data_IF_560048493163
#
_entry.id   IF_560048493163
#
_cell.length_a   1.000
_cell.length_b   1.000
_cell.length_c   1.000
_cell.angle_alpha   90.00
_cell.angle_beta   90.00
_cell.angle_gamma   90.00
#
_symmetry.space_group_name_H-M   'P 1'
#
loop_
_entity.id
_entity.type
_entity.pdbx_description
1 polymer ?
#
# COMPACT_ATOMS: atom_id res chain seq x y z
N UNK A 1 5.40 11.39 -26.57
CA UNK A 1 4.47 11.97 -25.17
C UNK A 1 5.07 12.20 -23.59
N UNK A 2 4.88 13.30 -23.69
CA UNK A 2 5.42 14.11 -22.34
C UNK A 2 4.60 14.02 -20.98
N UNK A 3 4.77 13.76 -19.92
CA UNK A 3 3.46 13.74 -19.03
C UNK A 3 4.10 14.21 -17.63
N UNK A 4 3.66 15.06 -16.69
CA UNK A 4 3.91 15.30 -15.38
C UNK A 4 3.46 14.32 -14.85
N UNK A 5 3.74 13.80 -13.56
CA UNK A 5 3.77 13.30 -13.10
C UNK A 5 4.15 13.47 -11.48
N UNK A 6 2.46 13.30 -10.48
CA UNK A 6 2.75 14.62 -9.44
C UNK A 6 2.46 13.23 -8.09
N UNK A 7 3.42 13.60 -7.11
CA UNK A 7 3.49 12.15 -5.78
C UNK A 7 3.54 13.12 -4.74
N UNK A 8 3.37 12.83 -3.16
CA UNK A 8 3.98 13.24 -2.23
C UNK A 8 4.74 12.59 -2.19
N UNK A 9 5.16 10.97 -2.07
CA UNK A 9 6.35 10.58 -1.96
C UNK A 9 7.20 10.23 -3.11
N UNK A 10 9.20 10.03 -2.81
CA UNK A 10 9.55 9.83 -3.62
C UNK A 10 10.85 9.39 -3.55
N UNK A 11 11.50 8.61 -3.76
CA UNK A 11 12.58 7.50 -2.98
C UNK A 11 13.79 9.09 -2.54
N UNK A 12 14.72 9.27 -1.80
CA UNK A 12 14.54 7.97 -0.69
C UNK A 12 13.87 8.08 0.10
N UNK A 13 12.41 8.97 0.52
CA UNK A 13 11.86 9.08 1.40
C UNK A 13 9.99 8.49 1.30
N UNK A 14 10.03 7.31 1.00
CA UNK A 14 8.82 6.37 0.86
C UNK A 14 8.41 5.61 1.70
N UNK A 15 7.45 6.00 1.92
CA UNK A 15 6.71 5.29 3.45
C UNK A 15 5.42 4.85 3.49
N UNK A 16 4.81 4.68 2.48
CA UNK A 16 3.66 4.07 2.22
C UNK A 16 3.30 3.39 0.25
N UNK A 17 2.52 2.83 0.03
CA UNK A 17 2.13 1.99 -0.83
C UNK A 17 2.33 2.96 -2.15
N UNK A 18 1.38 4.25 -1.72
CA UNK A 18 1.73 4.78 -3.03
C UNK A 18 2.98 5.05 -4.05
N UNK A 19 4.04 5.47 -2.67
CA UNK A 19 5.02 6.07 -2.79
C UNK A 19 5.43 4.89 -3.60
N UNK A 20 5.69 3.20 -2.69
CA UNK A 20 6.51 2.29 -3.87
C UNK A 20 5.91 2.08 -5.23
N UNK A 21 4.65 2.50 -5.46
CA UNK A 21 3.55 2.27 -6.59
C UNK A 21 4.44 3.19 -7.90
N UNK A 22 4.72 4.65 -7.32
CA UNK A 22 5.49 5.45 -8.33
C UNK A 22 7.06 5.01 -8.21
N UNK A 23 7.79 5.03 -7.34
CA UNK A 23 9.15 4.70 -7.20
C UNK A 23 9.24 3.42 -8.46
N UNK A 24 8.18 2.61 -8.90
CA UNK A 24 8.70 1.37 -9.51
C UNK A 24 8.33 1.66 -11.35
N UNK A 25 6.98 2.19 -11.42
CA UNK A 25 6.26 2.49 -12.33
C UNK A 25 6.81 3.70 -13.19
N UNK A 26 7.52 4.45 -12.36
CA UNK A 26 8.23 5.45 -13.00
C UNK A 26 9.19 5.22 -14.12
N UNK A 27 9.80 4.54 -13.51
CA UNK A 27 11.21 3.39 -14.70
C UNK A 27 10.59 2.50 -15.71
N UNK A 28 9.70 2.12 -15.79
CA UNK A 28 8.80 1.35 -16.71
C UNK A 28 8.32 2.34 -17.41
N UNK A 29 7.59 3.40 -17.36
CA UNK A 29 7.03 4.07 -17.74
C UNK A 29 8.07 5.17 -18.88
N UNK A 30 9.25 5.88 -18.08
CA UNK A 30 10.22 6.22 -18.68
C UNK A 30 11.42 5.35 -19.79
N UNK A 31 11.05 4.11 -19.66
CA UNK A 31 11.67 3.48 -20.71
C UNK A 31 10.95 3.73 -22.48
N UNK A 32 9.61 4.57 -22.44
CA UNK A 32 8.90 4.53 -23.66
C UNK A 32 8.06 5.94 -23.45
N UNK A 33 8.12 6.72 -22.82
CA UNK A 33 7.87 8.11 -22.88
C UNK A 33 8.66 9.04 -21.71
N UNK A 34 8.41 10.48 -21.58
CA UNK A 34 8.79 11.30 -21.62
C UNK A 34 8.11 11.34 -19.85
N UNK A 35 9.16 11.38 -18.80
CA UNK A 35 8.20 11.79 -17.31
C UNK A 35 9.08 12.79 -16.63
N UNK A 36 7.94 13.80 -16.31
CA UNK A 36 8.70 14.44 -15.30
C UNK A 36 8.04 14.43 -13.93
N UNK A 37 8.96 14.25 -13.37
CA UNK A 37 8.27 13.60 -11.80
C UNK A 37 8.18 14.98 -10.69
N UNK A 38 7.14 15.29 -9.88
CA UNK A 38 6.87 16.64 -9.28
C UNK A 38 6.73 15.92 -8.23
N UNK A 39 7.45 16.02 -7.08
CA UNK A 39 7.44 15.49 -5.24
C UNK A 39 7.35 15.90 -4.07
N UNK A 40 7.06 16.13 -3.72
CA UNK A 40 7.09 16.88 -2.03
C UNK A 40 8.60 16.30 -1.44
N UNK A 41 9.45 17.72 -1.35
CA UNK A 41 10.60 17.72 -0.39
C UNK A 41 11.50 18.68 -0.80
N UNK A 42 12.17 18.84 -0.15
CA UNK A 42 13.50 20.19 -0.52
C UNK A 42 14.79 19.77 -1.77
N UNK A 43 14.91 18.37 -2.15
CA UNK A 43 15.99 18.64 -3.33
C UNK A 43 15.80 16.85 -3.36
N UNK A 44 15.54 16.69 -4.88
CA UNK A 44 16.35 15.60 -5.71
C UNK A 44 16.99 15.41 -6.58
N UNK A 45 17.41 14.66 -7.34
CA UNK A 45 18.23 14.91 -8.02
C UNK A 45 17.91 14.18 -9.53
N UNK A 46 16.87 13.35 -9.71
CA UNK A 46 15.95 13.11 -10.55
C UNK A 46 14.07 13.44 -10.39
N UNK A 47 13.64 14.26 -9.43
CA UNK A 47 12.46 14.87 -9.76
C UNK A 47 12.61 16.25 -9.58
N UNK A 48 11.16 16.84 -9.45
CA UNK A 48 11.15 18.56 -9.28
C UNK A 48 10.55 18.48 -7.70
N UNK A 49 11.35 18.70 -6.76
CA UNK A 49 11.07 18.78 -5.49
C UNK A 49 10.22 19.88 -4.94
N UNK A 50 9.80 20.36 -4.46
CA UNK A 50 8.42 20.83 -4.07
C UNK A 50 7.95 20.72 -2.06
N UNK A 51 8.87 21.52 -1.59
CA UNK A 51 9.04 22.06 -0.41
C UNK A 51 7.75 22.97 0.30
N UNK A 52 7.06 22.92 1.61
CA UNK A 52 6.15 23.92 1.82
C UNK A 52 6.58 24.90 1.97
N UNK A 53 5.72 25.62 1.78
CA UNK A 53 6.57 27.33 1.75
C UNK A 53 6.29 27.74 3.25
N UNK A 54 7.89 28.79 3.41
CA UNK A 54 8.16 29.01 4.84
C UNK A 54 6.58 29.54 5.84
N UNK A 55 6.07 30.50 4.78
CA UNK A 55 4.82 31.50 5.69
C UNK A 55 4.02 30.15 6.15
N UNK A 56 3.66 28.92 5.65
CA UNK A 56 2.94 27.72 5.96
C UNK A 56 3.19 26.92 6.95
N UNK A 57 4.43 26.91 7.39
CA UNK A 57 5.26 26.01 7.97
C UNK A 57 4.36 25.90 10.11
N UNK A 58 3.76 24.78 10.07
CA UNK A 58 3.42 24.92 11.53
C UNK A 58 1.64 24.68 11.68
N UNK A 59 1.46 25.13 10.11
CA UNK A 59 -0.22 25.43 9.70
C UNK A 59 -0.70 24.16 9.65
N UNK A 60 -1.67 24.11 9.73
CA UNK A 60 -2.63 22.67 9.49
C UNK A 60 -2.07 22.05 8.32
N UNK A 61 -1.77 20.76 8.45
CA UNK A 61 -0.63 19.82 7.25
C UNK A 61 -1.84 20.09 5.76
N UNK A 62 -2.97 20.25 6.06
CA UNK A 62 -3.73 20.82 4.65
C UNK A 62 -3.51 21.79 3.68
N UNK A 63 -2.95 22.64 4.41
CA UNK A 63 -2.58 24.19 4.39
C UNK A 63 -0.84 24.19 3.39
N UNK A 64 -0.43 22.98 4.55
CA UNK A 64 1.17 22.84 4.09
C UNK A 64 0.61 22.07 2.46
N UNK A 65 0.25 21.41 2.97
CA UNK A 65 -0.43 20.43 1.11
C UNK A 65 -0.35 21.12 -0.03
N UNK A 66 -1.59 22.03 0.74
CA UNK A 66 -2.39 22.81 -0.75
C UNK A 66 -0.97 24.27 -1.22
N UNK A 67 0.02 24.87 -0.01
CA UNK A 67 1.44 25.43 -0.36
C UNK A 67 2.31 24.39 -1.17
N UNK A 68 2.33 23.81 -1.24
CA UNK A 68 3.45 22.18 -1.91
C UNK A 68 2.36 22.54 -4.01
N UNK A 69 0.95 22.39 -3.83
CA UNK A 69 0.97 21.79 -4.62
C UNK A 69 0.75 23.29 -5.46
N UNK A 70 0.53 24.34 -4.59
CA UNK A 70 0.68 25.67 -5.75
C UNK A 70 1.76 25.62 -6.59
N UNK A 71 2.94 25.44 -5.33
CA UNK A 71 4.35 25.34 -6.21
C UNK A 71 4.64 24.34 -7.86
N UNK A 72 3.45 23.32 -7.04
CA UNK A 72 3.59 22.22 -8.39
C UNK A 72 2.92 22.99 -9.67
N UNK A 73 2.15 23.61 -10.01
CA UNK A 73 1.10 24.02 -10.57
C UNK A 73 2.24 24.84 -11.06
N UNK A 74 2.93 25.91 -10.72
CA UNK A 74 3.77 26.87 -11.42
C UNK A 74 4.67 26.60 -11.64
N UNK A 75 5.42 25.40 -11.54
CA UNK A 75 6.42 24.75 -12.12
C UNK A 75 5.98 23.79 -13.41
N UNK A 76 4.94 23.13 -13.36
CA UNK A 76 4.58 22.63 -14.48
C UNK A 76 3.87 23.37 -16.16
N UNK A 77 3.11 24.60 -15.27
CA UNK A 77 3.21 25.63 -16.22
C UNK A 77 4.08 26.59 -17.01
N UNK A 78 5.42 25.80 -16.63
CA UNK A 78 6.54 26.42 -17.42
C UNK A 78 6.94 25.45 -18.55
N UNK A 79 5.95 24.07 -18.32
CA UNK A 79 6.89 23.53 -19.20
C UNK A 79 5.97 22.79 -20.55
N UNK A 80 6.06 22.80 -21.77
CA UNK A 80 5.16 21.62 -22.54
C UNK A 80 5.18 20.12 -22.03
N UNK A 81 3.40 19.93 -21.60
CA UNK A 81 3.30 18.81 -21.06
C UNK A 81 2.18 18.10 -21.58
N UNK A 82 1.81 17.20 -22.14
CA UNK A 82 0.65 16.01 -23.11
C UNK A 82 -0.06 15.71 -21.99
N UNK A 83 -0.14 15.48 -20.55
CA UNK A 83 -1.05 15.01 -19.79
C UNK A 83 -0.47 15.01 -18.20
N UNK A 84 -1.40 15.48 -17.40
CA UNK A 84 -0.92 15.39 -15.97
C UNK A 84 -1.57 13.99 -15.86
N UNK A 85 -0.82 13.31 -14.76
CA UNK A 85 -1.02 12.41 -13.99
C UNK A 85 -0.65 12.41 -12.36
N UNK A 86 -1.67 12.62 -11.45
CA UNK A 86 -1.73 12.59 -10.14
C UNK A 86 -1.54 11.15 -9.11
N UNK A 87 -1.14 10.88 -8.15
CA UNK A 87 -1.57 10.47 -7.21
C UNK A 87 -1.94 10.62 -6.10
N UNK A 88 -3.17 10.07 -5.44
CA UNK A 88 -3.54 10.67 -4.21
C UNK A 88 -4.06 11.99 -3.75
N UNK A 89 -4.92 11.93 -3.27
CA UNK A 89 -5.01 13.66 -2.57
C UNK A 89 -4.74 14.64 -2.53
N UNK A 90 -3.27 14.07 -2.25
CA UNK A 90 -2.22 14.96 -1.71
C UNK A 90 -1.55 16.06 -2.87
N UNK A 91 -1.64 15.22 -4.49
CA UNK A 91 -1.14 16.12 -5.46
C UNK A 91 -1.95 16.52 -6.44
N UNK A 92 -3.60 15.68 -5.54
CA UNK A 92 -4.84 15.93 -6.74
C UNK A 92 -4.96 17.66 -7.00
N UNK A 93 -4.98 18.40 -5.96
CA UNK A 93 -4.98 19.65 -6.48
C UNK A 93 -4.72 19.99 -7.41
N UNK A 94 -3.11 20.14 -7.18
CA UNK A 94 -1.98 20.30 -8.13
C UNK A 94 -2.65 19.69 -9.54
N UNK A 95 -2.39 18.68 -9.64
CA UNK A 95 -2.93 17.85 -10.91
C UNK A 95 -3.71 17.84 -11.68
N UNK A 96 -5.21 18.71 -10.90
CA UNK A 96 -6.42 19.43 -11.33
C UNK A 96 -6.39 20.77 -12.53
N UNK A 97 -5.76 21.37 -11.37
CA UNK A 97 -5.48 22.80 -11.53
C UNK A 97 -4.49 23.01 -12.53
N UNK A 98 -3.22 21.77 -12.80
CA UNK A 98 -2.65 22.26 -14.06
C UNK A 98 -3.44 22.10 -14.75
N UNK A 99 -4.17 20.41 -15.08
CA UNK A 99 -4.65 20.37 -16.54
C UNK A 99 -5.58 21.31 -16.77
N UNK A 100 -6.51 22.01 -15.75
CA UNK A 100 -7.23 23.22 -16.48
C UNK A 100 -6.35 24.57 -16.80
N UNK A 101 -5.32 24.67 -16.52
CA UNK A 101 -4.70 25.53 -17.03
C UNK A 101 -4.20 25.49 -18.33
N UNK A 102 -3.87 24.56 -18.77
CA UNK A 102 -2.76 24.26 -20.02
C UNK A 102 -4.04 23.45 -20.75
N UNK A 103 -5.21 23.23 -20.40
CA UNK A 103 -6.11 22.61 -21.30
C UNK A 103 -5.73 21.21 -21.61
N UNK A 104 -5.15 20.63 -20.99
CA UNK A 104 -4.86 18.93 -20.99
C UNK A 104 -5.45 18.17 -20.01
N UNK A 105 -5.37 16.67 -20.62
CA UNK A 105 -6.11 15.69 -19.71
C UNK A 105 -5.43 15.38 -18.72
N UNK A 106 -6.16 14.98 -17.38
CA UNK A 106 -5.97 15.13 -15.73
C UNK A 106 -6.39 13.45 -15.84
N UNK A 107 -5.19 12.62 -15.57
CA UNK A 107 -5.36 10.93 -15.08
C UNK A 107 -5.06 10.75 -13.62
N UNK A 108 -5.82 10.06 -12.80
CA UNK A 108 -5.69 9.95 -11.55
C UNK A 108 -5.61 8.54 -10.93
N UNK A 109 -4.92 8.17 -9.67
CA UNK A 109 -4.50 6.80 -9.74
C UNK A 109 -5.22 7.32 -7.89
N UNK A 110 -6.11 6.02 -7.69
CA UNK A 110 -6.63 5.96 -6.52
C UNK A 110 -5.94 4.54 -5.67
N UNK A 111 -5.44 5.31 -5.25
CA UNK A 111 -4.80 4.27 -3.79
C UNK A 111 -5.05 4.42 -3.01
N UNK A 112 -6.01 4.98 -2.45
CA UNK A 112 -7.46 5.17 -1.13
C UNK A 112 -8.12 5.80 -1.11
N UNK A 113 -9.47 5.75 -1.05
CA UNK A 113 -10.49 6.99 -0.82
C UNK A 113 -10.48 7.84 0.50
N UNK A 114 -10.55 8.94 0.73
CA UNK A 114 -10.85 9.70 1.77
C UNK A 114 -12.27 9.32 2.58
N UNK A 115 -13.21 9.04 1.87
CA UNK A 115 -14.09 8.62 2.46
C UNK A 115 -14.69 7.09 3.31
N UNK A 116 -13.88 6.33 3.01
CA UNK A 116 -13.54 4.96 3.39
C UNK A 116 -12.40 5.34 4.69
N UNK A 117 -11.74 6.04 4.62
CA UNK A 117 -11.18 6.39 5.70
C UNK A 117 -11.72 7.55 6.47
N UNK A 118 -12.57 7.43 7.57
CA UNK A 118 -12.85 8.46 8.35
C UNK A 118 -11.95 8.65 9.67
N UNK A 119 -11.26 7.91 9.91
CA UNK A 119 -10.24 7.68 10.96
C UNK A 119 -8.90 9.06 10.50
N UNK A 120 -9.41 9.05 9.65
CA UNK A 120 -8.03 10.43 8.47
C UNK A 120 -8.47 11.65 9.18
N UNK A 121 -9.94 11.78 9.61
CA UNK A 121 -10.19 13.08 10.95
C UNK A 121 -9.59 13.25 12.18
N UNK A 122 -8.87 12.25 12.78
CA UNK A 122 -8.29 12.02 13.68
C UNK A 122 -6.75 12.57 13.49
N UNK A 123 -6.16 12.50 12.08
CA UNK A 123 -4.55 12.84 11.92
C UNK A 123 -4.81 14.56 11.31
N UNK A 124 -6.41 14.60 10.47
CA UNK A 124 -6.21 15.84 9.75
C UNK A 124 -7.09 17.33 10.24
N UNK A 125 -7.66 16.85 11.29
CA UNK A 125 -8.81 17.44 12.38
C UNK A 125 -9.78 18.21 11.08
N UNK A 126 -10.20 19.46 11.31
CA UNK A 126 -10.69 20.12 9.89
C UNK A 126 -10.40 19.83 8.96
N UNK A 127 -9.02 19.66 8.09
CA UNK A 127 -8.05 19.71 7.18
C UNK A 127 -8.74 18.77 6.31
N UNK A 128 -9.65 17.24 7.57
CA UNK A 128 -10.10 16.42 6.61
C UNK A 128 -11.29 16.43 5.30
N UNK A 129 -12.12 17.58 5.51
CA UNK A 129 -13.02 17.89 4.58
C UNK A 129 -12.39 18.53 3.52
N UNK A 130 -11.30 19.36 3.61
CA UNK A 130 -10.22 20.12 2.25
C UNK A 130 -9.92 18.75 2.11
N UNK A 131 -9.18 18.04 2.46
CA UNK A 131 -8.67 16.18 1.56
C UNK A 131 -10.07 15.74 0.68
N UNK A 132 -10.89 15.39 1.19
CA UNK A 132 -11.87 14.71 1.10
C UNK A 132 -12.39 15.73 -0.37
N UNK A 133 -12.72 17.19 -0.47
CA UNK A 133 -13.07 17.76 -1.43
C UNK A 133 -12.41 18.21 -2.47
N UNK A 134 -10.84 17.49 -2.75
CA UNK A 134 -9.53 17.84 -3.59
C UNK A 134 -10.40 16.78 -4.36
N UNK A 135 -9.91 15.32 -3.24
CA UNK A 135 -10.38 14.03 -3.53
C UNK A 135 -11.47 13.95 -4.49
N UNK A 136 -12.39 14.56 -4.05
CA UNK A 136 -13.75 14.53 -4.79
C UNK A 136 -13.59 15.05 -6.01
N UNK A 137 -13.54 16.74 -6.00
CA UNK A 137 -13.25 17.36 -7.10
C UNK A 137 -12.21 17.09 -8.14
N UNK A 138 -11.07 16.48 -8.14
CA UNK A 138 -10.25 15.71 -9.13
C UNK A 138 -10.31 14.35 -9.45
N UNK A 139 -11.32 13.83 -9.06
CA UNK A 139 -12.00 12.82 -9.71
C UNK A 139 -13.46 12.78 -10.47
N UNK A 140 -13.90 13.77 -9.96
CA UNK A 140 -14.95 13.97 -11.37
C UNK A 140 -14.75 14.91 -12.11
N UNK A 141 -13.66 15.84 -11.86
CA UNK A 141 -12.91 16.29 -12.92
C UNK A 141 -11.65 15.48 -13.87
N UNK A 142 -11.35 14.79 -13.80
CA UNK A 142 -10.36 13.77 -14.48
C UNK A 142 -11.22 12.86 -15.45
N UNK A 143 -10.26 12.95 -17.09
CA UNK A 143 -10.22 12.49 -18.07
C UNK A 143 -10.35 11.20 -17.82
N UNK A 144 -9.45 10.23 -17.06
CA UNK A 144 -9.62 8.61 -16.60
C UNK A 144 -9.28 8.56 -15.13
N UNK A 145 -9.36 7.70 -14.07
CA UNK A 145 -9.35 7.23 -12.76
C UNK A 145 -8.49 5.87 -13.48
N UNK A 146 -7.42 5.50 -12.88
CA UNK A 146 -6.91 4.61 -12.54
C UNK A 146 -7.59 3.60 -11.25
N UNK A 147 -7.99 2.98 -10.77
CA UNK A 147 -7.95 2.06 -9.88
C UNK A 147 -7.60 1.11 -9.54
N UNK A 148 -6.30 0.94 -8.52
CA UNK A 148 -5.78 -0.45 -8.60
C UNK A 148 -6.00 -1.64 -7.87
N UNK A 149 -7.59 -1.95 -8.14
CA UNK A 149 -8.31 -3.27 -8.25
C UNK A 149 -9.51 -3.02 -8.78
N UNK A 150 -10.50 -4.07 -8.84
CA UNK A 150 -11.84 -3.96 -9.36
C UNK A 150 -12.31 -3.53 -8.12
N UNK A 151 -12.22 -4.19 -7.06
CA UNK A 151 -12.76 -3.40 -5.65
C UNK A 151 -12.51 -1.98 -5.38
N UNK A 152 -11.69 -1.54 -5.61
CA UNK A 152 -11.42 0.02 -5.85
C UNK A 152 -12.10 0.58 -6.94
N UNK A 153 -12.46 0.05 -8.01
CA UNK A 153 -13.23 0.54 -8.63
C UNK A 153 -14.36 0.49 -8.51
N UNK A 154 -15.06 -0.23 -8.17
CA UNK A 154 -16.43 -0.31 -6.89
C UNK A 154 -16.72 0.49 -6.02
N UNK A 155 -15.39 0.57 -5.15
CA UNK A 155 -15.18 2.17 -4.42
C UNK A 155 -15.28 3.16 -4.79
N UNK A 156 -14.46 3.47 -5.73
CA UNK A 156 -14.86 5.14 -6.15
C UNK A 156 -16.30 5.22 -6.81
N UNK A 157 -16.94 4.15 -7.69
CA UNK A 157 -18.00 4.36 -8.45
C UNK A 157 -19.26 4.25 -6.82
N UNK A 158 -18.86 3.89 -5.89
CA UNK A 158 -20.38 3.87 -4.48
C UNK A 158 -19.72 5.79 -3.99
N UNK A 159 -18.65 5.98 -4.23
CA UNK A 159 -18.18 7.02 -3.30
C UNK A 159 -18.06 8.50 -3.95
N UNK A 160 -18.55 8.24 -5.37
CA UNK A 160 -18.14 9.53 -6.42
C UNK A 160 -19.04 9.12 -7.32
N UNK A 161 -20.86 8.54 -7.33
CA UNK A 161 -21.80 8.66 -7.79
C UNK A 161 -22.14 9.06 -9.42
N UNK A 162 -21.48 10.27 -9.11
CA UNK A 162 -21.05 11.34 -10.77
C UNK A 162 -20.17 10.45 -11.83
N UNK A 163 -18.76 10.13 -10.98
CA UNK A 163 -18.50 9.12 -12.20
C UNK A 163 -18.92 8.12 -13.11
N UNK A 164 -18.60 8.42 -14.21
CA UNK A 164 -18.97 7.22 -15.20
C UNK A 164 -18.54 6.30 -14.73
N UNK A 165 -18.75 4.78 -15.22
CA UNK A 165 -17.88 3.58 -14.85
C UNK A 165 -17.14 3.28 -16.06
N UNK A 166 -17.15 4.26 -17.09
CA UNK A 166 -16.18 3.99 -18.22
C UNK A 166 -14.94 4.99 -18.18
N UNK A 167 -15.15 5.60 -17.24
CA UNK A 167 -13.97 6.76 -16.80
C UNK A 167 -12.87 5.91 -15.79
N UNK A 168 -13.29 4.67 -15.27
CA UNK A 168 -12.78 4.37 -14.28
C UNK A 168 -11.78 2.86 -14.78
N UNK A 169 -11.07 2.99 -14.68
CA UNK A 169 -10.10 1.76 -15.40
C UNK A 169 -8.91 0.88 -14.37
N UNK A 170 -9.19 -0.32 -14.07
CA UNK A 170 -8.37 -1.15 -13.51
C UNK A 170 -6.97 -1.82 -14.15
N UNK A 171 -6.20 -0.82 -13.66
CA UNK A 171 -4.67 -1.38 -13.60
C UNK A 171 -3.43 -1.52 -12.17
N UNK A 172 -3.96 -2.75 -11.80
CA UNK A 172 -2.95 -3.22 -10.41
C UNK A 172 -1.98 -2.31 -10.30
N UNK A 173 -1.66 -2.79 -9.11
CA UNK A 173 0.16 -2.56 -9.40
C UNK A 173 1.06 -3.29 -8.95
N UNK A 174 2.30 -3.53 -9.35
CA UNK A 174 2.98 -4.28 -10.14
C UNK A 174 3.93 -4.79 -8.68
N UNK A 175 4.91 -5.43 -8.73
CA UNK A 175 6.11 -6.27 -8.14
C UNK A 175 7.17 -6.46 -8.96
N UNK A 176 7.96 -5.75 -8.12
CA UNK A 176 9.50 -6.25 -8.96
C UNK A 176 9.69 -7.49 -8.24
N UNK A 177 10.34 -8.25 -9.19
CA UNK A 177 10.13 -9.88 -8.76
C UNK A 177 11.81 -9.89 -8.82
N UNK A 178 12.67 -9.27 -9.12
CA UNK A 178 14.09 -9.15 -9.14
C UNK A 178 14.62 -8.97 -7.82
N UNK A 179 13.69 -7.74 -7.62
CA UNK A 179 14.23 -7.52 -5.92
C UNK A 179 13.68 -8.40 -5.20
N UNK A 180 12.45 -8.65 -5.39
CA UNK A 180 11.43 -9.40 -4.07
C UNK A 180 11.88 -11.16 -4.77
N UNK A 181 12.63 -11.64 -4.09
CA UNK A 181 13.06 -13.19 -4.53
C UNK A 181 12.74 -14.00 -3.42
N UNK A 182 13.25 -15.37 -3.29
CA UNK A 182 14.03 -15.69 -2.02
C UNK A 182 15.31 -15.33 -1.98
N UNK A 183 15.80 -15.42 -0.67
CA UNK A 183 17.09 -15.18 -0.25
C UNK A 183 17.43 -15.83 0.86
N UNK A 184 17.50 -17.07 1.11
CA UNK A 184 18.25 -18.06 2.21
C UNK A 184 19.43 -17.56 2.94
N UNK A 185 19.70 -16.24 2.95
CA UNK A 185 19.97 -16.09 4.30
C UNK A 185 19.46 -15.76 5.54
N UNK A 186 20.20 -15.95 6.50
CA UNK A 186 19.45 -15.97 7.91
C UNK A 186 20.01 -15.15 8.49
N UNK A 187 20.87 -13.60 8.23
CA UNK A 187 21.48 -12.86 8.80
C UNK A 187 20.32 -12.04 9.46
N UNK A 188 19.14 -11.22 8.85
CA UNK A 188 17.77 -10.72 9.42
C UNK A 188 17.31 -11.83 10.74
N UNK A 189 16.88 -12.92 10.45
CA UNK A 189 16.55 -13.83 11.57
C UNK A 189 17.33 -13.85 13.05
N UNK A 190 18.95 -14.10 12.99
CA UNK A 190 19.38 -13.85 13.69
C UNK A 190 19.72 -12.38 14.16
N UNK A 191 19.92 -11.11 13.96
CA UNK A 191 19.81 -10.28 14.01
C UNK A 191 18.50 -9.73 14.96
N UNK A 192 17.63 -10.01 14.35
CA UNK A 192 15.74 -9.74 15.15
C UNK A 192 15.69 -10.91 16.35
N UNK A 193 16.96 -12.14 16.49
CA UNK A 193 16.45 -12.91 17.64
C UNK A 193 15.39 -13.99 17.24
N UNK A 194 15.05 -14.25 16.41
CA UNK A 194 13.74 -14.91 15.34
C UNK A 194 14.21 -16.28 15.65
N UNK A 195 14.02 -16.99 16.50
CA UNK A 195 14.30 -18.76 16.46
C UNK A 195 13.81 -19.46 15.04
N UNK A 196 15.14 -19.96 14.00
CA UNK A 196 15.08 -20.69 13.51
C UNK A 196 14.56 -21.92 13.04
N UNK A 197 14.46 -22.45 14.50
CA UNK A 197 13.84 -23.83 14.63
C UNK A 197 12.25 -23.94 14.86
N UNK A 198 11.87 -23.11 15.02
CA UNK A 198 10.25 -22.93 15.29
C UNK A 198 9.56 -22.26 13.88
N UNK A 199 8.22 -22.46 13.92
CA UNK A 199 7.73 -21.96 12.71
C UNK A 199 7.46 -20.23 12.91
N UNK A 200 6.82 -19.39 12.45
CA UNK A 200 6.45 -18.15 12.67
C UNK A 200 5.31 -17.70 11.32
N UNK A 201 4.50 -16.81 11.74
CA UNK A 201 3.55 -15.74 11.25
C UNK A 201 4.42 -14.26 11.28
N UNK A 202 4.68 -13.95 9.86
CA UNK A 202 5.05 -12.20 9.71
C UNK A 202 4.04 -11.16 9.17
N UNK A 203 3.77 -10.31 9.98
CA UNK A 203 3.19 -9.54 9.40
C UNK A 203 3.99 -8.23 9.02
N UNK A 204 3.88 -7.39 8.06
CA UNK A 204 4.29 -5.78 7.16
C UNK A 204 3.30 -4.83 7.27
N UNK A 205 3.27 -4.17 7.95
CA UNK A 205 3.19 -2.60 8.02
C UNK A 205 2.92 -1.79 9.01
N UNK A 206 2.22 -0.51 8.21
CA UNK A 206 2.31 0.82 9.49
C UNK A 206 1.39 -0.30 10.66
N UNK A 207 1.38 0.71 11.98
CA UNK A 207 0.36 0.47 12.85
C UNK A 207 -0.68 2.07 12.37
N UNK A 208 -1.68 1.00 11.72
CA UNK A 208 -2.91 1.96 11.01
C UNK A 208 -3.99 0.87 11.92
N UNK A 209 -5.21 1.21 11.48
CA UNK A 209 -6.70 0.61 11.52
C UNK A 209 -6.94 -0.60 10.31
N UNK A 210 -6.86 0.29 9.06
CA UNK A 210 -7.03 -0.65 8.17
C UNK A 210 -6.37 -1.59 8.36
N UNK A 211 -4.75 -1.80 8.73
CA UNK A 211 -4.26 -3.10 8.59
C UNK A 211 -4.54 -3.75 9.85
N UNK A 212 -5.25 -3.63 10.81
CA UNK A 212 -5.93 -4.79 11.36
C UNK A 212 -5.35 -5.52 11.93
N UNK A 213 -4.04 -4.67 12.91
CA UNK A 213 -3.01 -5.56 13.43
C UNK A 213 -4.01 -5.62 14.78
N UNK A 214 -4.70 -4.97 14.94
CA UNK A 214 -5.51 -5.48 16.80
C UNK A 214 -6.06 -6.99 16.62
N UNK A 215 -6.75 -7.17 15.19
CA UNK A 215 -7.36 -8.42 14.98
C UNK A 215 -6.44 -9.36 14.51
N UNK A 216 -4.88 -9.38 14.50
CA UNK A 216 -3.98 -9.74 14.67
C UNK A 216 -3.67 -10.32 15.37
N UNK A 217 -3.17 -9.51 16.73
CA UNK A 217 -2.88 -9.81 17.92
C UNK A 217 -3.83 -10.55 18.59
N UNK A 218 -5.15 -10.56 18.77
CA UNK A 218 -5.88 -11.32 19.20
C UNK A 218 -6.11 -12.50 18.57
N UNK A 219 -6.59 -12.67 17.25
CA UNK A 219 -6.21 -13.76 17.17
C UNK A 219 -5.00 -14.90 16.80
N UNK A 220 -4.28 -14.05 17.55
CA UNK A 220 -2.96 -14.59 17.89
C UNK A 220 -2.76 -15.54 18.90
N UNK A 221 -3.48 -15.03 19.83
CA UNK A 221 -4.18 -15.55 21.47
C UNK A 221 -3.68 -17.52 20.97
N UNK A 222 -4.56 -17.66 20.07
CA UNK A 222 -5.26 -18.68 19.55
C UNK A 222 -4.14 -19.84 18.79
N UNK A 223 -3.09 -19.23 18.27
CA UNK A 223 -1.98 -19.64 17.76
C UNK A 223 -1.62 -20.75 17.96
N UNK A 224 -0.90 -21.71 17.24
CA UNK A 224 -0.19 -23.03 18.11
C UNK A 224 1.32 -22.52 19.34
N UNK A 225 1.46 -22.80 20.10
CA UNK A 225 2.39 -22.53 21.19
C UNK A 225 3.47 -22.47 20.06
N UNK A 226 4.06 -23.28 19.51
CA UNK A 226 5.34 -23.54 18.70
C UNK A 226 5.00 -22.22 18.05
N UNK A 227 4.44 -21.39 17.18
CA UNK A 227 4.32 -20.47 16.81
C UNK A 227 4.66 -19.09 17.11
N UNK A 228 6.29 -18.60 16.53
CA UNK A 228 6.88 -16.96 16.54
C UNK A 228 5.76 -16.41 16.19
N UNK A 229 5.48 -15.10 16.96
CA UNK A 229 4.51 -14.01 15.90
C UNK A 229 5.45 -12.58 15.92
N UNK A 230 5.95 -12.62 14.54
CA UNK A 230 7.04 -11.55 14.09
C UNK A 230 6.00 -10.11 13.33
N UNK A 231 6.32 -9.05 14.46
CA UNK A 231 5.61 -7.74 13.55
C UNK A 231 6.84 -7.01 13.30
N UNK A 232 6.98 -6.42 11.89
CA UNK A 232 7.42 -5.08 10.96
C UNK A 232 6.09 -4.01 11.33
N UNK A 233 6.22 -4.04 12.38
CA UNK A 233 5.07 -2.44 12.65
C UNK A 233 5.78 -1.48 13.09
N UNK A 234 5.58 -0.51 12.50
CA UNK A 234 6.15 0.95 13.00
C UNK A 234 5.07 2.13 12.62
N UNK A 235 5.52 3.04 12.87
CA UNK A 235 4.83 4.63 12.33
C UNK A 235 3.22 4.72 12.59
N UNK A 236 2.74 4.44 13.58
CA UNK A 236 1.37 4.59 14.38
C UNK A 236 0.82 5.73 13.80
N UNK A 237 -0.36 5.64 13.52
CA UNK A 237 -1.26 7.12 12.30
C UNK A 237 -1.67 7.73 13.58
N UNK A 238 -1.66 7.08 15.00
CA UNK A 238 -2.16 8.40 16.10
C UNK A 238 -1.52 7.99 17.19
N UNK A 239 -1.27 8.72 18.33
CA UNK A 239 -0.86 7.95 19.89
C UNK A 239 -1.96 6.54 20.21
N UNK A 240 -3.12 7.18 20.33
CA UNK A 240 -3.79 6.31 20.64
C UNK A 240 -3.89 4.82 19.95
N UNK A 241 -3.98 4.93 18.86
CA UNK A 241 -3.56 3.39 17.87
C UNK A 241 -2.34 2.82 18.68
N UNK A 242 -1.52 3.79 18.81
CA UNK A 242 0.20 3.44 19.27
C UNK A 242 -0.37 2.17 20.53
N UNK A 243 -0.81 3.10 22.00
CA UNK A 243 -1.31 2.67 23.48
C UNK A 243 -1.63 1.55 22.91
N UNK A 244 -2.98 1.41 22.16
CA UNK A 244 -3.45 0.56 22.08
C UNK A 244 -2.73 -1.08 21.49
N UNK A 245 -2.41 -0.50 20.57
CA UNK A 245 -0.92 -2.36 20.16
C UNK A 245 -0.01 -2.24 21.21
N UNK A 246 0.36 -1.66 22.05
CA UNK A 246 1.52 -1.55 22.85
C UNK A 246 0.80 -2.58 23.74
N UNK A 247 -0.42 -2.23 24.61
CA UNK A 247 -0.96 -3.17 25.28
C UNK A 247 -1.52 -4.33 24.55
N UNK A 248 -2.00 -4.36 23.61
CA UNK A 248 -2.38 -5.71 23.07
C UNK A 248 -0.75 -6.91 23.30
N UNK A 249 0.34 -6.30 22.66
CA UNK A 249 1.11 -6.52 22.54
C UNK A 249 1.75 -7.30 24.17
N UNK A 250 1.73 -6.16 24.64
CA UNK A 250 1.95 -6.84 25.99
C UNK A 250 1.26 -7.83 26.60
N UNK A 251 0.12 -7.78 26.48
CA UNK A 251 -0.95 -9.09 26.99
C UNK A 251 -0.66 -10.12 26.10
N UNK A 252 -0.60 -10.47 24.65
CA UNK A 252 -0.15 -11.07 24.11
C UNK A 252 1.54 -12.26 24.86
N UNK A 253 2.93 -11.14 24.87
CA UNK A 253 3.26 -11.25 25.51
C UNK A 253 2.96 -12.37 26.80
N UNK A 254 2.14 -11.88 27.61
CA UNK A 254 2.27 -12.42 29.16
C UNK A 254 1.86 -13.39 28.97
N UNK A 255 0.90 -14.09 27.95
CA UNK A 255 0.64 -15.01 27.62
C UNK A 255 0.86 -15.82 26.71
N UNK A 256 1.97 -15.77 25.74
CA UNK A 256 2.65 -16.99 25.30
C UNK A 256 3.98 -16.47 24.84
N UNK A 257 4.40 -15.84 26.27
CA UNK A 257 6.34 -15.39 26.42
C UNK A 257 6.77 -14.38 25.37
N UNK A 258 7.34 -14.21 26.15
CA UNK A 258 8.07 -12.77 25.13
C UNK A 258 8.81 -13.03 24.45
N UNK A 259 9.55 -14.55 24.45
CA UNK A 259 10.33 -14.86 23.14
C UNK A 259 9.75 -15.46 21.62
N UNK A 260 8.65 -15.47 22.36
CA UNK A 260 7.19 -15.93 21.16
C UNK A 260 6.96 -14.83 20.65
N UNK A 261 7.05 -13.37 20.60
CA UNK A 261 6.36 -12.50 20.03
C UNK A 261 7.78 -11.39 20.04
N UNK A 262 8.16 -11.36 18.60
CA UNK A 262 9.20 -10.42 17.65
C UNK A 262 8.78 -9.28 18.25
N UNK A 263 8.53 -8.08 17.87
CA UNK A 263 8.14 -6.66 17.44
C UNK A 263 9.58 -5.59 17.04
N UNK A 264 9.78 -5.63 15.85
CA UNK A 264 10.52 -4.56 15.43
C UNK A 264 9.40 -3.31 14.37
N UNK A 265 10.19 -2.48 15.73
CA UNK A 265 9.36 -1.09 15.55
C UNK A 265 10.18 0.09 14.59
N UNK A 266 11.43 0.00 14.13
CA UNK A 266 11.95 0.60 13.06
C UNK A 266 11.88 0.28 11.51
N UNK A 267 11.91 0.78 10.74
CA UNK A 267 11.66 0.47 9.47
C UNK A 267 12.80 -0.49 9.02
N UNK A 268 12.70 -1.65 8.83
CA UNK A 268 13.05 -3.04 8.20
C UNK A 268 13.68 -2.62 7.01
N UNK A 269 14.45 -2.48 6.43
CA UNK A 269 15.79 -2.86 5.65
C UNK A 269 15.08 -3.52 4.36
N UNK A 270 14.82 -3.15 2.94
CA UNK A 270 14.17 -4.04 2.11
C UNK A 270 15.04 -5.50 1.96
N UNK A 271 16.31 -5.69 2.10
CA UNK A 271 16.96 -6.71 1.87
C UNK A 271 16.85 -7.92 3.73
N UNK A 272 16.50 -7.08 4.61
CA UNK A 272 16.98 -7.58 5.43
C UNK A 272 14.95 -8.41 5.33
N UNK A 273 14.27 -7.27 4.79
CA UNK A 273 12.60 -7.80 4.72
C UNK A 273 12.48 -8.98 4.06
N UNK A 274 12.88 -8.73 3.28
CA UNK A 274 13.20 -10.16 2.24
C UNK A 274 13.71 -11.55 2.45
N UNK A 275 14.41 -11.60 3.85
CA UNK A 275 15.37 -12.63 4.42
C UNK A 275 13.89 -13.19 5.45
N UNK A 276 13.33 -11.95 6.08
CA UNK A 276 12.14 -12.20 6.93
C UNK A 276 10.90 -12.80 6.11
N UNK A 277 10.37 -12.63 4.71
CA UNK A 277 9.46 -12.87 3.93
C UNK A 277 9.67 -14.37 3.65
N UNK A 278 11.19 -14.36 3.13
CA UNK A 278 11.70 -16.14 2.90
C UNK A 278 11.28 -16.69 3.51
N UNK A 279 12.03 -16.88 4.87
CA UNK A 279 11.69 -17.75 5.98
C UNK A 279 10.19 -17.81 7.03
N UNK A 280 9.28 -17.16 6.48
CA UNK A 280 8.38 -17.06 7.30
C UNK A 280 6.99 -18.21 6.86
N UNK A 281 6.99 -18.55 8.02
CA UNK A 281 5.95 -19.99 7.20
C UNK A 281 4.88 -19.28 7.22
N UNK A 282 4.28 -18.39 7.24
CA UNK A 282 2.85 -17.77 6.86
C UNK A 282 3.02 -16.27 7.00
N UNK A 283 2.95 -15.24 5.77
CA UNK A 283 2.56 -14.04 6.25
C UNK A 283 1.21 -13.55 6.33
N UNK A 284 0.79 -12.44 7.38
CA UNK A 284 -0.22 -12.52 7.76
C UNK A 284 -0.91 -10.98 7.27
N UNK A 285 -1.79 -10.99 6.78
CA UNK A 285 -2.56 -9.83 6.08
C UNK A 285 -4.02 -9.58 6.71
N UNK A 286 -4.38 -8.97 8.06
CA UNK A 286 -5.71 -9.24 8.76
C UNK A 286 -6.13 -7.73 8.33
N UNK A 287 -5.80 -7.33 6.60
CA UNK A 287 -6.27 -5.97 6.75
C UNK A 287 -7.86 -5.81 6.46
N UNK A 288 -8.21 -4.52 7.49
CA UNK A 288 -10.02 -4.79 6.94
C UNK A 288 -10.47 -3.58 6.09
N UNK A 289 -9.35 -3.06 5.69
CA UNK A 289 -9.58 -2.00 4.25
C UNK A 289 -7.98 -2.13 3.68
N UNK A 290 -7.93 -2.78 2.34
CA UNK A 290 -6.86 -2.75 1.42
C UNK A 290 -7.25 -2.84 0.07
N UNK A 291 -6.82 -1.62 -0.61
CA UNK A 291 -6.97 -1.23 -2.44
C UNK A 291 -6.95 -2.03 -3.01
N UNK A 292 -5.22 -3.05 -2.58
CA UNK A 292 -4.82 -3.98 -3.64
C UNK A 292 -4.41 -5.33 -2.45
N UNK A 293 -3.19 -4.42 -1.52
CA UNK A 293 -2.24 -5.62 -1.02
C UNK A 293 -0.99 -5.60 -1.43
N UNK A 294 -0.45 -4.64 -1.79
CA UNK A 294 1.38 -4.60 -2.23
C UNK A 294 2.32 -5.68 -1.31
N UNK A 295 2.21 -5.41 -0.52
CA UNK A 295 2.90 -6.28 0.72
C UNK A 295 2.35 -8.22 0.27
N UNK A 296 1.14 -8.25 0.19
CA UNK A 296 0.80 -9.68 -0.13
C UNK A 296 1.59 -10.23 -1.60
N UNK A 297 1.55 -9.37 -2.40
CA UNK A 297 2.71 -9.79 -3.96
C UNK A 297 4.04 -9.32 -3.50
N UNK A 298 4.73 -9.22 -2.21
CA UNK A 298 6.42 -9.11 -1.59
C UNK A 298 6.31 -9.91 -1.00
N UNK A 299 5.22 -10.91 -0.33
CA UNK A 299 5.42 -12.13 0.02
C UNK A 299 5.39 -13.29 -0.57
N UNK A 300 4.36 -13.43 -1.86
CA UNK A 300 4.18 -14.01 -2.68
C UNK A 300 5.46 -14.31 -3.84
N UNK A 301 6.07 -13.07 -4.09
CA UNK A 301 7.42 -13.15 -4.60
C UNK A 301 8.33 -13.52 -3.91
N UNK A 302 8.22 -13.36 -2.67
CA UNK A 302 9.55 -14.63 -1.85
C UNK A 302 9.69 -15.19 -1.73
N UNK A 303 8.21 -16.24 -2.43
CA UNK A 303 7.33 -17.91 -1.95
C UNK A 303 7.13 -18.01 -0.55
N UNK A 304 6.55 -16.58 -0.18
CA UNK A 304 5.99 -17.20 1.54
C UNK A 304 4.19 -16.90 0.96
N UNK A 305 4.03 -18.43 2.07
CA UNK A 305 2.43 -18.71 2.19
C UNK A 305 1.83 -17.69 2.50
N UNK A 306 0.30 -17.34 2.11
CA UNK A 306 -0.37 -16.18 2.77
C UNK A 306 -1.52 -16.65 3.13
N UNK A 307 -1.78 -16.04 4.67
CA UNK A 307 -3.31 -15.98 5.20
C UNK A 307 -3.75 -14.23 5.40
N UNK A 308 -4.52 -13.90 4.93
CA UNK A 308 -4.93 -13.00 4.35
C UNK A 308 -6.58 -12.59 4.59
N UNK A 309 -7.38 -11.48 5.09
CA UNK A 309 -8.80 -10.97 4.83
C UNK A 309 -9.13 -11.07 3.11
N UNK A 310 -10.65 -11.13 3.08
CA UNK A 310 -11.26 -11.36 1.91
C UNK A 310 -11.44 -9.65 0.88
N UNK A 311 -11.22 -8.68 2.00
CA UNK A 311 -11.40 -7.50 1.71
C UNK A 311 -10.59 -6.67 -0.07
N UNK A 312 -11.69 -5.79 -0.26
CA UNK A 312 -10.90 -4.78 -1.11
C UNK A 312 -10.20 -5.35 -2.36
N UNK A 313 -8.67 -5.37 -2.64
CA UNK A 313 -8.07 -6.30 -3.88
C UNK A 313 -7.59 -6.91 -3.10
N UNK A 314 -7.48 -7.71 -2.31
CA UNK A 314 -6.68 -8.64 -2.02
C UNK A 314 -7.35 -10.02 -2.79
N UNK A 315 -8.61 -10.35 -2.38
CA UNK A 315 -9.03 -11.79 -3.82
C UNK A 315 -8.73 -11.37 -4.97
N UNK A 316 -7.90 -10.20 -5.49
CA UNK A 316 -7.22 -10.23 -7.16
C UNK A 316 -5.72 -10.78 -7.03
N UNK A 317 -5.42 -10.37 -5.47
CA UNK A 317 -4.08 -10.86 -5.27
C UNK A 317 -3.88 -12.60 -5.31
N UNK A 318 -4.59 -12.44 -3.90
CA UNK A 318 -4.33 -13.95 -3.56
C UNK A 318 -5.63 -14.61 -4.15
N UNK A 319 -5.20 -15.81 -4.90
CA UNK A 319 -6.08 -16.88 -4.63
C UNK A 319 -6.44 -17.99 -3.85
N UNK A 320 -7.63 -17.82 -3.31
CA UNK A 320 -8.16 -18.90 -2.20
C UNK A 320 -7.95 -20.46 -2.46
N UNK A 321 -7.41 -21.13 -1.80
CA UNK A 321 -6.89 -22.43 -1.76
C UNK A 321 -5.93 -22.46 -2.65
N UNK A 322 -5.10 -21.70 -3.64
CA UNK A 322 -4.32 -21.58 -4.47
C UNK A 322 -2.87 -21.00 -4.35
N UNK A 323 -2.86 -19.86 -4.02
CA UNK A 323 -1.51 -19.05 -3.97
C UNK A 323 -1.63 -18.34 -2.10
N UNK A 324 -2.90 -18.94 -1.68
CA UNK A 324 -2.46 -18.47 -0.20
C UNK A 324 -4.19 -18.83 0.26
N UNK A 325 -4.61 -18.40 1.77
CA UNK A 325 -6.15 -18.51 2.31
C UNK A 325 -6.58 -17.05 2.09
N UNK A 326 -8.07 -17.15 1.98
CA UNK A 326 -8.45 -16.05 2.27
C UNK A 326 -9.68 -16.58 3.57
N UNK A 327 -9.75 -15.49 4.75
CA UNK A 327 -10.70 -15.40 5.79
C UNK A 327 -11.90 -14.30 5.26
N UNK A 328 -12.32 -14.46 5.49
CA UNK A 328 -13.96 -13.63 5.44
C UNK A 328 -13.96 -12.65 6.92
N UNK A 329 -13.92 -11.29 6.16
CA UNK A 329 -13.77 -10.33 7.26
C UNK A 329 -14.93 -9.60 7.41
N UNK A 330 -16.08 -9.42 8.47
CA UNK A 330 -17.09 -9.20 8.33
C UNK A 330 -16.88 -7.79 9.97
N UNK A 331 -17.39 -6.99 9.40
CA UNK A 331 -17.02 -5.94 10.76
C UNK A 331 -18.13 -5.44 12.59
N UNK A 332 -19.09 -6.17 11.90
CA UNK A 332 -20.39 -6.81 12.96
C UNK A 332 -19.86 -8.43 13.46
N UNK A 333 -18.96 -8.98 13.15
CA UNK A 333 -18.23 -10.28 13.99
C UNK A 333 -16.93 -10.48 13.86
N UNK A 334 -16.23 -9.42 14.37
CA UNK A 334 -14.79 -9.51 14.38
C UNK A 334 -14.48 -10.69 15.14
N UNK A 335 -14.75 -11.21 15.86
CA UNK A 335 -14.40 -12.32 16.95
C UNK A 335 -14.12 -13.25 16.30
N UNK A 336 -15.50 -13.68 15.16
CA UNK A 336 -15.40 -14.78 14.18
C UNK A 336 -14.61 -14.64 13.17
N UNK A 337 -14.13 -13.61 12.93
CA UNK A 337 -12.88 -13.28 11.84
C UNK A 337 -11.37 -13.90 12.51
N UNK A 338 -11.33 -13.14 13.30
CA UNK A 338 -10.09 -13.52 14.53
C UNK A 338 -10.00 -14.83 15.06
N UNK A 339 -10.63 -15.90 15.41
CA UNK A 339 -11.29 -17.03 15.36
C UNK A 339 -10.57 -18.01 14.20
N UNK A 340 -11.40 -17.96 13.24
CA UNK A 340 -11.40 -18.66 11.51
C UNK A 340 -9.66 -18.00 10.91
N UNK A 341 -9.11 -16.54 11.20
CA UNK A 341 -7.74 -16.66 10.95
C UNK A 341 -6.81 -17.30 11.77
N UNK A 342 -6.88 -17.31 13.03
CA UNK A 342 -6.32 -17.96 13.53
C UNK A 342 -6.28 -19.47 13.47
N UNK A 343 -7.58 -20.14 13.13
CA UNK A 343 -7.30 -21.85 12.51
C UNK A 343 -6.20 -21.97 11.02
N UNK A 344 -6.84 -20.76 10.13
CA UNK A 344 -6.03 -21.01 8.95
C UNK A 344 -4.59 -20.68 9.10
N UNK A 345 -4.03 -19.72 10.08
CA UNK A 345 -2.55 -19.83 10.30
C UNK A 345 -2.05 -20.93 10.95
N UNK A 346 -2.80 -21.32 12.00
CA UNK A 346 -2.20 -22.88 12.38
C UNK A 346 -1.90 -23.63 11.52
N UNK A 347 -3.01 -23.88 10.56
CA UNK A 347 -3.10 -24.91 9.37
C UNK A 347 -2.36 -24.90 8.39
N UNK A 348 -1.56 -23.38 8.13
CA UNK A 348 -0.91 -23.33 7.40
C UNK A 348 0.48 -23.75 7.48
N UNK A 349 0.92 -22.87 8.96
CA UNK A 349 1.97 -22.72 9.71
C UNK A 349 2.60 -24.49 10.13
N UNK A 350 1.55 -25.49 10.10
CA UNK A 350 1.46 -27.14 10.53
C UNK A 350 1.97 -27.82 9.19
N UNK A 351 1.71 -27.01 7.93
CA UNK A 351 1.80 -28.00 7.02
C UNK A 351 2.65 -27.60 5.94
N UNK A 352 3.98 -28.06 6.00
CA UNK A 352 5.48 -27.51 4.84
C UNK A 352 5.02 -27.70 3.22
N UNK A 353 4.12 -28.74 2.98
CA UNK A 353 3.63 -29.22 1.86
C UNK A 353 2.83 -28.15 1.25
N UNK A 354 2.37 -28.14 2.25
CA UNK A 354 1.16 -26.58 1.86
C UNK A 354 1.67 -25.32 1.62
N UNK A 355 2.14 -25.08 2.23
CA UNK A 355 3.62 -23.63 2.68
C UNK A 355 4.21 -23.49 1.35
N UNK A 356 4.74 -24.85 0.74
CA UNK A 356 5.55 -24.46 -0.38
C UNK A 356 4.79 -24.45 -1.59
N UNK A 357 3.47 -25.11 -1.43
CA UNK A 357 2.89 -24.98 -2.89
C UNK A 357 2.13 -23.77 -2.82
N UNK A 358 1.93 -23.31 -2.06
CA UNK A 358 1.51 -21.65 -2.09
C UNK A 358 2.07 -21.01 -2.25
N UNK A 359 3.61 -20.90 -1.64
CA UNK A 359 4.83 -19.95 -2.04
C UNK A 359 5.39 -20.03 -3.39
N UNK A 360 5.57 -21.18 -4.26
CA UNK A 360 5.47 -21.41 -5.52
C UNK A 360 4.62 -20.81 -6.62
N UNK A 361 3.15 -21.26 -6.53
CA UNK A 361 2.30 -20.93 -7.13
C UNK A 361 1.78 -19.21 -7.20
N UNK A 362 2.10 -18.88 -6.10
CA UNK A 362 1.62 -17.55 -5.52
C UNK A 362 3.22 -16.73 -6.14
N UNK A 363 4.33 -17.22 -6.17
CA UNK A 363 5.51 -16.13 -6.84
C UNK A 363 4.81 -16.78 -8.11
N UNK A 364 4.61 -17.38 -9.06
CA UNK A 364 4.22 -17.61 -10.62
C UNK A 364 3.01 -16.60 -11.08
N UNK A 365 2.39 -16.27 -9.73
CA UNK A 365 1.21 -15.54 -10.39
C UNK A 365 1.75 -14.13 -10.06
N UNK A 366 2.70 -13.90 -9.15
CA UNK A 366 3.35 -12.67 -8.86
C UNK A 366 4.35 -12.32 -10.17
N UNK A 367 4.54 -13.12 -10.87
CA UNK A 367 5.53 -12.54 -12.02
C UNK A 367 4.84 -12.43 -13.26
N UNK A 368 4.12 -13.45 -13.30
CA UNK A 368 3.23 -13.51 -14.16
C UNK A 368 1.82 -12.63 -14.71
N UNK A 369 1.66 -11.83 -13.64
CA UNK A 369 -0.03 -11.01 -13.82
C UNK A 369 0.41 -9.72 -13.23
N UNK A 370 1.61 -9.38 -12.43
CA UNK A 370 1.68 -8.00 -11.70
C UNK A 370 3.31 -7.27 -12.14
N UNK A 371 3.98 -7.90 -13.47
CA UNK A 371 5.24 -7.34 -13.86
C UNK A 371 4.84 -5.79 -13.85
N UNK A 372 5.81 -4.81 -13.41
CA UNK A 372 5.75 -3.34 -13.57
C UNK A 372 5.70 -3.37 -15.38
N UNK A 373 6.22 -3.89 -15.90
CA UNK A 373 6.83 -3.22 -17.71
C UNK A 373 4.82 -3.45 -18.28
N UNK A 374 4.34 -4.72 -18.00
CA UNK A 374 3.13 -5.09 -18.59
C UNK A 374 1.83 -3.68 -17.78
N UNK A 375 2.38 -3.53 -16.64
CA UNK A 375 1.44 -2.33 -15.88
C UNK A 375 1.68 -0.78 -16.34
N UNK A 376 2.93 -0.62 -16.72
CA UNK A 376 3.44 0.37 -17.31
C UNK A 376 2.85 0.43 -18.62
N UNK A 377 2.81 -0.55 -19.55
CA UNK A 377 2.29 -0.56 -21.28
C UNK A 377 0.73 -0.33 -20.71
N UNK A 378 -0.10 -0.95 -20.14
CA UNK A 378 -1.27 -0.88 -20.10
C UNK A 378 -1.64 0.86 -19.39
N UNK A 379 -1.11 1.16 -18.31
CA UNK A 379 -1.02 3.12 -18.27
C UNK A 379 -0.50 3.52 -19.32
N UNK A 380 0.20 3.74 -20.45
CA UNK A 380 0.75 4.29 -21.57
C UNK A 380 -0.53 3.80 -22.63
N UNK A 381 -1.48 2.79 -22.48
CA UNK A 381 -2.39 2.71 -23.12
C UNK A 381 -3.41 4.03 -23.20
N UNK A 382 -3.83 3.39 -21.44
CA UNK A 382 -4.70 4.58 -20.90
C UNK A 382 -4.42 6.08 -21.61
N UNK A 383 -3.12 6.31 -21.51
CA UNK A 383 -2.54 8.48 -21.30
C UNK A 383 -3.24 8.15 -22.88
N UNK A 384 -2.93 7.34 -24.30
CA UNK A 384 -2.94 7.72 -25.61
C UNK A 384 -4.38 7.32 -25.52
N UNK A 385 -5.22 7.08 -24.88
CA UNK A 385 -7.03 6.50 -25.21
C UNK A 385 -7.24 8.30 -24.66
N UNK A 386 -6.60 8.80 -23.89
CA UNK A 386 -7.74 10.35 -23.50
C UNK A 386 -6.69 11.59 -24.09
N UNK A 387 -5.74 11.20 -25.24
CA UNK A 387 -5.28 12.32 -25.60
C UNK A 387 -5.83 12.25 -27.02
N UNK A 388 -6.33 10.99 -27.41
CA UNK A 388 -7.50 11.07 -28.55
C UNK A 388 -8.59 12.45 -28.63
#
# INVERSE_FOLDING_TARGET
MRIALLTKEWPPQIYGGAGAHVQYLVPALAAQITVDVHAFGTSYTDAHAHATPEFLEGANPVLETLGVNLDMVRSISQSKIDLVHSHTWYSNFAGQSAALLQGIPLVVTAHSLEPLRPWKEEQLGGGYRISSWIEKSAYEGAAAIIAVSRGMKADVLTCYPNISPENVHVIHNGIDADTYRPDPSFSAIDKYNIDSQKPYSLFVGRITRQKGLSHLLEAAKNFDPQIQVVLCASAPDTPEIAAEVDQLVADLRALRGQENIIWIKEQVPRDELIQLLTHASVFTCPSIYEPQGIVNLEAMACETAVVASDVGGIPEVVIDGVTGVLVHYDQHEPHEFEKSFAEQVNRVAADANLQHHFGIEGRKRAIGHFAWDAIAESTINLYRSVLR
#
